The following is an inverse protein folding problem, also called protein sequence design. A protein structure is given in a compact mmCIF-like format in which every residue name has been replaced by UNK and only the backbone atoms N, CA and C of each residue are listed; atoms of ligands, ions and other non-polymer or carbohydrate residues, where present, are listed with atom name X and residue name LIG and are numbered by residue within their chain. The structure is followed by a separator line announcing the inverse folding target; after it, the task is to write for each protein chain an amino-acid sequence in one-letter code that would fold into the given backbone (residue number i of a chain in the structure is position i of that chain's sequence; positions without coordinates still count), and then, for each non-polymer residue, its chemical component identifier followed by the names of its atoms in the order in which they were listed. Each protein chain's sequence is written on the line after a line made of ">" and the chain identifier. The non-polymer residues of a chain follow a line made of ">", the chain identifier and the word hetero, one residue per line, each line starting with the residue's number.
data_IF_016341971116
#
_entry.id   IF_016341971116
#
_cell.length_a   1.000
_cell.length_b   1.000
_cell.length_c   1.000
_cell.angle_alpha   90.00
_cell.angle_beta   90.00
_cell.angle_gamma   90.00
#
_symmetry.space_group_name_H-M   'P 1'
#
loop_
_entity.id
_entity.type
_entity.pdbx_description
1 polymer ?
#
# COMPACT_ATOMS: atom_id res chain seq x y z
N UNK A 1 19.40 -8.35 12.25
CA UNK A 1 18.09 -7.37 12.93
C UNK A 1 18.63 -5.75 12.76
N UNK A 2 18.25 -5.36 11.86
CA UNK A 2 18.24 -3.76 11.17
C UNK A 2 16.43 -3.25 11.41
N UNK A 3 16.73 -3.09 12.95
CA UNK A 3 15.18 -2.04 12.95
C UNK A 3 15.32 -0.59 12.40
N UNK A 4 15.34 -0.33 10.88
CA UNK A 4 15.25 0.90 10.33
C UNK A 4 14.84 1.98 11.36
N UNK A 5 15.95 2.77 11.84
CA UNK A 5 15.95 3.95 12.72
C UNK A 5 15.51 5.07 11.67
N UNK A 6 14.99 5.20 10.53
CA UNK A 6 14.76 6.00 9.51
C UNK A 6 13.48 5.96 10.13
N UNK A 7 12.83 7.74 10.20
CA UNK A 7 11.54 8.31 10.14
C UNK A 7 11.08 8.20 8.72
N UNK A 8 9.76 7.63 8.68
CA UNK A 8 9.02 7.82 7.54
C UNK A 8 9.07 8.97 6.60
N UNK A 9 9.58 9.18 5.24
CA UNK A 9 9.94 10.37 4.72
C UNK A 9 8.38 11.41 5.09
N UNK A 10 8.82 13.00 4.56
CA UNK A 10 7.74 13.74 5.46
C UNK A 10 6.83 13.95 4.45
N UNK A 11 6.64 13.61 3.01
CA UNK A 11 5.71 13.52 2.14
C UNK A 11 4.46 12.28 2.57
N UNK A 12 4.71 11.47 3.47
CA UNK A 12 3.55 10.61 3.76
C UNK A 12 2.46 11.30 4.93
N UNK A 13 3.07 12.67 5.52
CA UNK A 13 2.15 13.38 6.29
C UNK A 13 2.51 15.44 5.44
N UNK A 14 1.96 14.89 4.08
CA UNK A 14 1.41 15.71 2.89
C UNK A 14 0.32 15.73 2.55
N UNK A 15 -0.68 16.44 3.34
CA UNK A 15 -2.13 16.30 3.22
C UNK A 15 -2.51 16.36 1.04
N UNK A 16 -3.48 15.83 0.68
CA UNK A 16 -4.17 15.12 -0.91
C UNK A 16 -3.31 14.61 -1.64
N UNK A 17 -2.03 13.90 -0.98
CA UNK A 17 -0.82 12.97 -1.76
C UNK A 17 -1.52 12.34 -1.67
N UNK A 18 -1.22 10.78 -2.69
CA UNK A 18 -1.35 9.67 -2.44
C UNK A 18 -0.98 9.00 -1.53
N UNK A 19 0.70 9.47 -1.14
CA UNK A 19 1.06 8.50 0.18
C UNK A 19 0.68 9.35 1.63
N UNK A 20 -0.06 10.27 1.90
CA UNK A 20 -1.07 10.61 2.86
C UNK A 20 -2.38 9.88 2.85
N UNK A 21 -2.96 9.16 1.55
CA UNK A 21 -3.79 8.70 1.81
C UNK A 21 -3.30 7.58 2.01
N UNK A 22 -2.16 6.93 2.01
CA UNK A 22 -1.85 5.31 2.31
C UNK A 22 -1.79 5.53 3.60
N UNK A 23 -1.45 6.44 4.63
CA UNK A 23 -1.04 6.54 5.67
C UNK A 23 -2.53 6.53 6.64
N UNK A 24 -3.60 7.23 6.09
CA UNK A 24 -4.67 7.42 6.28
C UNK A 24 -5.79 6.00 5.89
N UNK A 25 -5.61 5.92 5.16
CA UNK A 25 -6.60 4.36 4.94
C UNK A 25 -5.56 2.99 5.22
N UNK A 26 -4.54 2.84 5.64
CA UNK A 26 -4.09 2.18 6.23
C UNK A 26 -4.85 1.60 8.08
N UNK A 27 -4.66 0.42 8.55
CA UNK A 27 -4.88 0.26 9.80
C UNK A 27 -4.42 0.77 10.85
N UNK A 28 -4.64 1.35 11.91
CA UNK A 28 -4.58 2.33 12.90
C UNK A 28 -3.57 1.02 13.39
N UNK A 29 -3.56 -0.06 13.77
CA UNK A 29 -2.58 -1.30 14.12
C UNK A 29 -2.22 -2.15 12.48
N UNK A 30 -1.26 -1.58 12.09
CA UNK A 30 -0.94 -2.45 11.11
C UNK A 30 -0.17 -3.85 10.91
N UNK A 31 -0.38 -4.87 10.28
CA UNK A 31 0.72 -5.67 10.00
C UNK A 31 1.92 -5.26 9.36
N UNK A 32 2.89 -5.01 9.77
CA UNK A 32 4.23 -5.43 8.93
C UNK A 32 5.51 -6.71 9.15
N UNK A 33 5.84 -6.31 7.90
CA UNK A 33 7.46 -7.39 8.55
C UNK A 33 8.58 -6.87 7.30
N UNK A 34 9.62 -6.89 7.56
CA UNK A 34 10.73 -7.14 6.48
C UNK A 34 10.81 -8.14 5.49
N UNK A 35 10.07 -9.48 5.47
CA UNK A 35 9.65 -10.62 4.71
C UNK A 35 8.09 -10.37 4.35
N UNK A 36 8.22 -11.99 4.04
CA UNK A 36 6.60 -11.82 3.55
C UNK A 36 5.66 -12.92 4.45
N UNK A 37 6.27 -12.30 5.36
CA UNK A 37 5.16 -13.35 6.99
C UNK A 37 4.30 -12.92 7.76
N UNK A 38 4.36 -11.69 7.15
CA UNK A 38 3.91 -10.51 8.23
C UNK A 38 3.60 -10.37 9.82
N UNK A 39 4.88 -10.62 10.54
CA UNK A 39 4.94 -11.10 11.51
C UNK A 39 4.91 -9.85 12.84
N UNK A 40 4.79 -9.23 12.50
CA UNK A 40 4.84 -7.68 13.40
C UNK A 40 3.37 -7.28 13.34
N UNK A 41 2.97 -6.25 13.92
CA UNK A 41 1.59 -5.59 14.91
C UNK A 41 2.41 -4.27 14.95
N UNK A 42 1.96 -3.06 14.06
CA UNK A 42 2.70 -1.54 14.85
C UNK A 42 1.69 -0.59 14.69
N UNK A 43 1.80 0.73 15.32
CA UNK A 43 0.70 1.69 14.97
C UNK A 43 1.49 2.00 13.17
N UNK A 44 0.58 2.91 12.22
CA UNK A 44 1.16 2.91 11.04
C UNK A 44 1.82 3.34 10.48
N UNK A 45 2.07 4.87 11.88
CA UNK A 45 3.45 5.41 11.27
C UNK A 45 5.09 4.89 11.52
N UNK A 46 4.97 3.33 12.34
CA UNK A 46 5.68 2.78 12.03
C UNK A 46 6.13 1.76 11.32
N UNK A 47 4.64 1.11 11.09
CA UNK A 47 4.81 0.01 9.84
C UNK A 47 5.02 0.79 8.83
N UNK A 48 5.16 2.03 8.22
CA UNK A 48 5.62 2.45 7.32
C UNK A 48 7.46 2.18 7.11
N UNK A 49 7.98 1.85 8.34
CA UNK A 49 9.70 1.29 8.19
C UNK A 49 9.20 0.59 7.03
N UNK A 50 8.81 -0.51 6.98
CA UNK A 50 8.87 -1.94 6.88
C UNK A 50 8.42 -2.09 4.84
N UNK A 51 8.97 -3.03 4.14
CA UNK A 51 9.07 -3.33 3.10
C UNK A 51 7.91 -4.10 2.77
N UNK A 52 7.29 -4.92 3.66
CA UNK A 52 5.45 -5.15 3.45
C UNK A 52 4.95 -4.61 4.94
N UNK A 53 3.57 -3.82 4.48
CA UNK A 53 2.51 -3.43 5.44
C UNK A 53 1.19 -3.79 4.87
N UNK A 54 0.34 -3.72 5.78
CA UNK A 54 -0.96 -3.72 5.60
C UNK A 54 -1.54 -2.72 5.08
N UNK A 55 -1.92 -2.57 3.51
CA UNK A 55 -2.63 -1.22 3.51
C UNK A 55 -4.03 -0.93 3.79
N UNK A 56 -4.41 -1.67 3.72
CA UNK A 56 -6.06 -1.48 3.90
C UNK A 56 -6.42 -1.99 5.26
N UNK A 57 -7.87 -1.33 5.27
CA UNK A 57 -8.07 -1.73 6.94
C UNK A 57 -8.99 -2.74 6.71
N UNK A 58 -9.01 -3.69 7.86
CA UNK A 58 -10.13 -4.71 8.08
C UNK A 58 -11.33 -3.91 7.99
N UNK A 59 -11.89 -5.42 6.90
CA UNK A 59 -13.57 -5.16 6.39
C UNK A 59 -13.80 -3.43 5.31
N UNK A 60 -12.50 -2.73 5.13
CA UNK A 60 -12.69 -1.70 4.20
C UNK A 60 -11.51 -1.91 3.31
N UNK A 61 -11.99 -1.71 1.70
CA UNK A 61 -10.91 -1.90 1.08
C UNK A 61 -11.03 -0.49 0.39
N UNK A 62 -9.63 0.31 0.22
CA UNK A 62 -9.44 2.09 -0.34
C UNK A 62 -8.16 1.34 -1.54
N UNK A 63 -7.63 0.51 -1.55
CA UNK A 63 -6.64 0.54 -2.35
C UNK A 63 -6.83 -0.92 -3.02
N UNK A 64 -6.94 -1.22 -4.60
CA UNK A 64 -6.63 -2.14 -5.35
C UNK A 64 -5.37 -2.32 -5.66
N UNK A 65 -4.06 -3.38 -5.06
CA UNK A 65 -2.92 -3.68 -5.11
C UNK A 65 -3.14 -5.01 -6.18
N UNK A 66 -2.17 -4.52 -7.01
CA UNK A 66 -1.56 -5.12 -8.32
C UNK A 66 0.11 -5.75 -8.46
N UNK A 67 0.13 -6.98 -8.00
CA UNK A 67 1.88 -7.04 -8.10
C UNK A 67 2.23 -7.73 -9.58
N UNK A 68 2.76 -7.25 -9.98
CA UNK A 68 3.66 -7.57 -11.10
C UNK A 68 5.05 -8.31 -11.26
N UNK A 69 4.76 -9.53 -11.74
CA UNK A 69 5.88 -10.47 -11.49
C UNK A 69 6.88 -10.85 -12.73
N UNK A 70 7.00 -9.12 -13.13
CA UNK A 70 8.45 -8.87 -14.68
C UNK A 70 8.62 -7.53 -14.74
N UNK A 71 9.95 -7.23 -14.75
CA UNK A 71 10.37 -6.15 -14.63
C UNK A 71 9.63 -5.09 -15.09
N UNK A 72 8.58 -4.65 -16.12
CA UNK A 72 8.36 -4.15 -16.51
C UNK A 72 7.29 -3.37 -15.65
N UNK A 73 7.75 -2.21 -15.37
CA UNK A 73 6.90 -1.39 -14.20
C UNK A 73 5.80 -0.63 -14.59
N UNK A 74 5.55 0.00 -16.23
CA UNK A 74 5.14 0.66 -16.84
C UNK A 74 3.72 -0.43 -18.19
N UNK A 75 3.90 -1.11 -18.01
CA UNK A 75 2.75 -2.73 -18.53
C UNK A 75 1.49 -1.79 -18.28
N UNK A 76 0.76 -1.03 -17.55
CA UNK A 76 -0.27 -0.39 -17.28
C UNK A 76 -0.40 0.93 -18.61
N UNK A 77 0.54 1.09 -19.18
CA UNK A 77 0.07 2.20 -20.23
C UNK A 77 0.59 1.82 -21.48
N UNK A 78 1.37 0.41 -21.32
CA UNK A 78 1.30 -0.53 -22.58
C UNK A 78 -0.21 -1.22 -22.69
N UNK A 79 -0.72 -1.11 -21.73
CA UNK A 79 -2.26 -1.73 -21.47
C UNK A 79 -3.49 -0.82 -22.16
N UNK A 80 -3.00 0.53 -22.04
CA UNK A 80 -3.97 1.48 -22.28
C UNK A 80 -4.96 1.31 -20.82
N UNK A 81 -4.38 1.02 -19.98
CA UNK A 81 -5.24 1.33 -18.58
C UNK A 81 -4.76 2.58 -17.87
N UNK A 82 -6.06 3.48 -16.85
CA UNK A 82 -5.60 4.28 -16.27
C UNK A 82 -3.65 4.39 -15.30
N UNK A 83 -3.80 5.78 -15.28
CA UNK A 83 -2.09 5.18 -14.66
C UNK A 83 -2.45 5.28 -12.80
N UNK A 84 -1.49 4.37 -12.15
CA UNK A 84 -1.58 4.16 -10.93
C UNK A 84 -1.58 5.27 -10.10
N UNK A 85 -2.26 5.51 -9.28
CA UNK A 85 -2.07 6.86 -7.81
C UNK A 85 0.00 6.43 -7.10
N UNK A 86 0.24 5.06 -7.30
CA UNK A 86 1.42 4.48 -6.22
C UNK A 86 1.81 3.74 -7.52
N UNK A 87 3.16 3.48 -7.50
CA UNK A 87 3.97 2.42 -8.15
C UNK A 87 5.43 2.39 -6.87
N UNK A 88 5.59 0.89 -6.73
CA UNK A 88 6.10 0.64 -5.99
C UNK A 88 7.51 -0.49 -6.70
N UNK A 89 8.70 -0.41 -6.54
CA UNK A 89 9.31 -1.20 -7.51
C UNK A 89 10.63 -1.37 -6.67
N UNK A 90 10.53 -2.82 -6.47
CA UNK A 90 12.06 -3.73 -6.29
C UNK A 90 12.84 -3.19 -7.13
N UNK A 91 14.02 -2.75 -6.92
CA UNK A 91 15.04 -1.98 -7.53
C UNK A 91 16.54 -3.08 -8.09
N UNK A 92 16.13 -4.27 -7.30
CA UNK A 92 16.84 -5.39 -7.75
C UNK A 92 16.35 -6.32 -8.69
N UNK A 93 14.84 -6.14 -8.09
CA UNK A 93 14.20 -7.72 -9.13
C UNK A 93 13.24 -7.52 -10.36
N UNK A 94 13.39 -6.00 -10.11
CA UNK A 94 12.49 -4.84 -11.10
C UNK A 94 10.70 -5.44 -10.79
N UNK A 95 10.38 -6.64 -9.93
CA UNK A 95 9.33 -6.57 -9.75
C UNK A 95 8.62 -5.49 -9.20
N UNK A 96 6.89 -4.97 -9.12
CA UNK A 96 6.48 -3.99 -9.05
C UNK A 96 4.93 -4.17 -8.51
N UNK A 97 4.49 -3.41 -7.72
CA UNK A 97 3.25 -3.37 -7.45
C UNK A 97 2.71 -1.93 -7.98
N UNK A 98 1.09 -1.83 -8.73
CA UNK A 98 0.50 -1.13 -8.61
C UNK A 98 -0.76 -0.79 -7.65
N UNK A 99 -0.85 0.76 -7.74
CA UNK A 99 -1.58 0.73 -6.09
C UNK A 99 -2.54 1.52 -6.74
N UNK A 100 -3.97 1.47 -6.80
CA UNK A 100 -5.38 1.86 -7.80
C UNK A 100 -6.03 2.77 -6.19
N UNK A 101 -6.77 3.96 -6.09
CA UNK A 101 -7.28 4.28 -4.89
C UNK A 101 -8.66 4.48 -5.46
N UNK A 102 -9.12 3.50 -4.66
CA UNK A 102 -10.92 3.44 -4.66
C UNK A 102 -11.57 4.20 -3.38
N UNK A 103 -12.71 4.73 -3.75
CA UNK A 103 -13.71 5.16 -2.28
C UNK A 103 -13.23 3.87 -1.65
N UNK A 104 -13.78 4.57 -0.55
CA UNK A 104 -13.66 3.17 0.63
C UNK A 104 -14.87 2.11 0.69
N UNK A 105 -14.67 1.10 0.05
CA UNK A 105 -15.99 0.05 0.27
C UNK A 105 -15.69 -0.95 1.82
N UNK A 106 -16.88 -0.74 2.33
CA UNK A 106 -16.80 -2.16 2.92
C UNK A 106 -17.30 -3.31 2.61
N UNK A 107 -16.21 -4.55 2.94
CA UNK A 107 -16.37 -5.91 2.58
C UNK A 107 -16.54 -6.71 3.77
N UNK A 108 -17.07 -6.36 4.47
CA UNK A 108 -17.97 -7.06 5.84
C UNK A 108 -19.54 -7.49 5.66
N UNK A 109 -20.43 -7.92 6.38
CA UNK A 109 -21.89 -8.17 6.25
C UNK A 109 -22.64 -6.96 5.86
N UNK A 110 -21.89 -5.86 6.79
CA UNK A 110 -22.42 -4.27 6.49
C UNK A 110 -22.60 -3.63 5.10
N UNK A 111 -21.90 -4.46 4.40
CA UNK A 111 -21.71 -3.71 3.08
C UNK A 111 -23.09 -3.79 1.97
N UNK A 112 -22.70 -2.51 1.53
CA UNK A 112 -24.25 -2.11 0.78
C UNK A 112 -23.99 -2.67 -0.88
N UNK A 113 -24.67 -2.88 -1.71
CA UNK A 113 -24.49 -3.38 -2.98
C UNK A 113 -24.01 -2.55 -3.95
N UNK A 114 -24.27 -1.08 -3.98
CA UNK A 114 -23.39 0.03 -4.29
C UNK A 114 -22.38 0.48 -3.35
N UNK A 115 -21.41 1.37 -4.27
CA UNK A 115 -20.23 1.61 -3.50
C UNK A 115 -20.90 2.93 -2.40
#
# INVERSE_FOLDING_TARGET
>A
MASSTHMPPARFFEDGTALNRLLLEAPYMARCSDDKTATRVRPREYALRYPYMQVNRPGMVSWLVFDLDHANALAWDDAGLPAPNLMVRNRKSGHSQLFYAVPSVCTTENARTKP
#
